data_IF_958014517824
#
_entry.id   IF_958014517824
#
_cell.length_a   1.000
_cell.length_b   1.000
_cell.length_c   1.000
_cell.angle_alpha   90.00
_cell.angle_beta   90.00
_cell.angle_gamma   90.00
#
_symmetry.space_group_name_H-M   'P 1'
#
loop_
_entity.id
_entity.type
_entity.pdbx_description
1 polymer ?
#
# COMPACT_ATOMS: atom_id res chain seq x y z
N UNK A 1 38.10 -9.57 -16.57
CA UNK A 1 39.66 -9.80 -16.39
C UNK A 1 40.12 -9.27 -18.09
N UNK A 2 41.43 -8.45 -17.70
CA UNK A 2 42.06 -8.12 -18.71
C UNK A 2 42.92 -9.29 -19.43
N UNK A 3 43.44 -9.71 -20.32
CA UNK A 3 44.41 -10.98 -20.62
C UNK A 3 45.53 -10.36 -21.26
N UNK A 4 47.28 -11.28 -21.01
CA UNK A 4 48.29 -10.06 -21.23
C UNK A 4 48.09 -10.50 -22.80
N UNK A 5 47.83 -11.06 -24.05
CA UNK A 5 47.44 -11.07 -24.89
C UNK A 5 47.00 -9.31 -25.50
N UNK A 6 45.61 -9.40 -24.49
CA UNK A 6 45.17 -7.84 -25.21
C UNK A 6 46.41 -6.27 -24.78
N UNK A 7 47.47 -6.49 -23.80
CA UNK A 7 48.70 -5.52 -23.36
C UNK A 7 49.02 -5.73 -24.44
N UNK A 8 49.79 -6.74 -24.58
CA UNK A 8 50.76 -7.15 -25.89
C UNK A 8 50.46 -6.48 -26.90
N UNK A 9 49.20 -6.77 -27.62
CA UNK A 9 48.59 -5.78 -28.81
C UNK A 9 48.55 -4.66 -28.86
N UNK A 10 48.22 -3.71 -28.08
CA UNK A 10 48.79 -2.63 -27.71
C UNK A 10 49.59 -2.03 -27.92
N UNK A 11 50.96 -2.73 -27.96
CA UNK A 11 52.23 -2.52 -28.24
C UNK A 11 52.61 -2.26 -29.23
N UNK A 12 53.14 -1.07 -30.24
CA UNK A 12 53.73 -0.76 -31.33
C UNK A 12 54.35 -2.18 -31.75
N UNK A 13 54.52 -3.26 -32.35
CA UNK A 13 55.45 -4.04 -32.46
C UNK A 13 56.97 -3.06 -33.46
N UNK A 14 57.33 -2.10 -34.13
CA UNK A 14 57.89 -1.76 -34.61
C UNK A 14 58.80 -1.21 -32.87
N UNK A 15 58.45 -1.12 -31.83
CA UNK A 15 59.49 -0.85 -30.57
C UNK A 15 59.50 -1.94 -30.02
N UNK A 16 58.67 -2.76 -29.47
CA UNK A 16 58.44 -3.53 -28.47
C UNK A 16 58.11 -5.05 -28.94
N UNK A 17 58.84 -6.44 -28.58
CA UNK A 17 58.44 -7.78 -28.74
C UNK A 17 56.92 -7.62 -28.03
N UNK A 18 56.16 -8.59 -29.29
CA UNK A 18 54.92 -8.87 -28.78
C UNK A 18 54.53 -10.66 -27.93
N UNK A 19 56.01 -10.99 -28.04
CA UNK A 19 56.19 -12.81 -27.36
C UNK A 19 55.88 -12.48 -26.25
N UNK A 20 55.07 -13.79 -25.80
CA UNK A 20 54.85 -13.84 -24.39
C UNK A 20 55.60 -14.36 -23.38
N UNK A 21 56.52 -14.83 -24.05
CA UNK A 21 58.01 -15.22 -23.32
C UNK A 21 58.75 -14.57 -23.13
N UNK A 22 58.90 -12.74 -23.82
CA UNK A 22 59.61 -12.23 -23.28
C UNK A 22 59.43 -11.21 -21.71
N UNK A 23 60.68 -11.14 -21.91
CA UNK A 23 60.88 -10.36 -20.58
C UNK A 23 60.43 -9.16 -20.23
N UNK A 24 59.39 -8.36 -21.24
CA UNK A 24 58.23 -7.56 -20.65
C UNK A 24 57.16 -7.70 -20.53
N UNK A 25 56.56 -9.09 -21.34
CA UNK A 25 55.84 -9.99 -21.03
C UNK A 25 55.37 -10.77 -19.42
N UNK A 26 56.77 -10.90 -19.00
CA UNK A 26 56.75 -11.77 -18.05
C UNK A 26 56.65 -10.26 -17.23
N UNK A 27 56.89 -9.48 -17.20
CA UNK A 27 56.40 -8.19 -16.03
C UNK A 27 55.47 -7.54 -15.75
N UNK A 28 54.91 -7.35 -17.05
CA UNK A 28 53.65 -7.39 -17.67
C UNK A 28 52.57 -8.58 -16.46
N UNK A 29 52.48 -9.74 -17.12
CA UNK A 29 52.12 -10.55 -16.05
C UNK A 29 52.15 -10.80 -14.63
N UNK A 30 53.30 -10.20 -14.08
CA UNK A 30 52.83 -10.41 -12.68
C UNK A 30 51.79 -8.62 -12.19
N UNK A 31 52.19 -7.56 -13.09
CA UNK A 31 51.58 -6.29 -13.21
C UNK A 31 50.27 -6.33 -13.27
N UNK A 32 49.81 -7.51 -14.24
CA UNK A 32 48.54 -7.36 -14.72
C UNK A 32 47.68 -8.60 -13.57
N UNK A 33 48.48 -9.34 -13.02
CA UNK A 33 47.80 -10.37 -11.96
C UNK A 33 47.47 -8.94 -10.87
N UNK A 34 48.08 -7.74 -10.37
CA UNK A 34 47.70 -6.81 -9.47
C UNK A 34 46.98 -6.10 -9.70
N UNK A 35 46.87 -5.21 -11.19
CA UNK A 35 45.51 -4.70 -11.95
C UNK A 35 44.34 -5.09 -11.76
N UNK A 36 44.42 -7.05 -12.06
CA UNK A 36 42.72 -7.24 -12.14
C UNK A 36 42.60 -7.29 -10.87
N UNK A 37 43.43 -7.62 -9.59
CA UNK A 37 42.46 -7.73 -8.43
C UNK A 37 42.37 -6.28 -7.91
N UNK A 38 42.72 -5.45 -8.14
CA UNK A 38 42.69 -3.83 -8.08
C UNK A 38 41.09 -3.45 -9.03
N UNK A 39 41.22 -4.33 -9.72
CA UNK A 39 39.84 -4.27 -10.63
C UNK A 39 38.78 -4.66 -10.20
N UNK A 40 39.47 -5.87 -9.74
CA UNK A 40 37.54 -6.85 -8.91
C UNK A 40 37.18 -6.28 -7.53
N UNK A 41 38.34 -5.66 -6.82
CA UNK A 41 38.10 -4.59 -5.86
C UNK A 41 37.16 -3.50 -6.11
N UNK A 42 37.41 -2.60 -7.15
CA UNK A 42 37.00 -1.74 -8.00
C UNK A 42 35.58 -1.69 -8.31
N UNK A 43 35.32 -3.32 -8.59
CA UNK A 43 34.14 -3.88 -9.36
C UNK A 43 33.08 -3.91 -8.08
N UNK A 44 33.51 -4.82 -7.45
CA UNK A 44 32.96 -5.00 -5.71
C UNK A 44 32.36 -3.92 -5.45
N UNK A 45 33.57 -2.74 -5.35
CA UNK A 45 32.69 -1.33 -4.83
C UNK A 45 31.68 -0.81 -5.36
N UNK A 46 32.09 -0.76 -6.90
CA UNK A 46 30.71 -0.22 -7.85
C UNK A 46 29.23 -0.81 -6.98
N UNK A 47 29.35 -1.80 -6.94
CA UNK A 47 28.08 -2.30 -6.22
C UNK A 47 27.03 -2.13 -4.94
N UNK A 48 28.23 -1.14 -4.27
CA UNK A 48 27.89 -0.83 -2.48
C UNK A 48 26.68 0.25 -2.86
N UNK A 49 26.81 1.14 -3.77
CA UNK A 49 26.37 2.13 -3.75
C UNK A 49 24.21 2.06 -4.50
N UNK A 50 24.19 0.65 -5.17
CA UNK A 50 22.90 0.17 -5.27
C UNK A 50 22.19 -0.30 -4.49
N UNK A 51 21.13 0.67 -3.69
CA UNK A 51 20.48 -0.15 -2.55
C UNK A 51 19.37 -1.70 -2.89
N UNK A 52 19.56 -1.79 -4.16
CA UNK A 52 18.52 -2.80 -4.68
C UNK A 52 19.05 -4.03 -4.18
N UNK A 53 20.25 -4.53 -4.12
CA UNK A 53 21.04 -5.49 -4.13
C UNK A 53 21.99 -5.64 -2.99
N UNK A 54 21.74 -4.31 -2.00
CA UNK A 54 22.75 -4.37 -0.85
C UNK A 54 21.39 -4.97 0.54
N UNK A 55 22.23 -5.61 1.57
CA UNK A 55 21.22 -5.80 2.72
C UNK A 55 22.22 -5.60 3.82
N UNK A 56 21.21 -5.91 4.86
CA UNK A 56 22.00 -5.73 6.14
C UNK A 56 22.58 -4.03 6.48
N UNK A 57 23.63 -4.41 7.15
CA UNK A 57 24.76 -3.12 7.65
C UNK A 57 25.41 -1.78 6.20
N UNK A 58 25.25 -2.43 5.05
CA UNK A 58 25.30 -1.91 3.94
C UNK A 58 24.15 -0.96 4.01
N UNK A 59 23.22 -1.28 3.68
CA UNK A 59 21.69 -0.66 3.25
C UNK A 59 21.48 0.34 4.42
N UNK A 60 21.87 0.26 5.71
CA UNK A 60 21.99 1.21 6.50
C UNK A 60 22.67 2.45 6.60
N UNK A 61 24.40 2.17 5.80
CA UNK A 61 25.06 3.44 5.89
C UNK A 61 24.70 3.91 4.20
N UNK A 62 24.19 3.42 3.37
CA UNK A 62 23.14 3.80 2.32
C UNK A 62 22.22 5.11 3.47
N UNK A 63 21.29 4.59 3.86
CA UNK A 63 20.39 5.04 4.95
C UNK A 63 21.05 6.16 5.48
N UNK A 64 21.76 6.01 6.14
CA UNK A 64 22.19 7.43 6.69
C UNK A 64 22.45 8.55 5.70
N UNK A 65 23.05 8.47 4.10
CA UNK A 65 23.31 9.19 3.42
C UNK A 65 22.26 9.93 2.95
N UNK A 66 21.37 8.84 3.03
CA UNK A 66 19.77 9.18 2.66
C UNK A 66 19.21 9.89 3.66
N UNK A 67 19.73 10.47 5.03
CA UNK A 67 18.62 10.92 6.52
C UNK A 67 17.79 9.75 6.23
N UNK A 68 17.88 8.76 6.08
CA UNK A 68 16.49 7.93 6.26
C UNK A 68 16.89 6.61 7.56
N UNK A 69 16.37 6.45 8.07
CA UNK A 69 16.40 5.74 9.65
C UNK A 69 15.56 4.43 8.95
N UNK A 70 16.56 2.85 9.37
CA UNK A 70 16.25 1.33 9.25
C UNK A 70 14.31 1.77 10.38
N UNK A 71 14.91 2.05 11.54
CA UNK A 71 13.45 2.09 12.26
C UNK A 71 12.53 0.41 12.38
N UNK A 72 13.65 -0.45 12.88
CA UNK A 72 13.35 -1.61 12.88
C UNK A 72 12.52 -2.52 11.84
N UNK A 73 12.41 -2.00 10.77
CA UNK A 73 12.14 -2.27 9.52
C UNK A 73 12.97 -3.40 8.39
N UNK A 74 12.37 -4.05 7.92
CA UNK A 74 13.07 -5.29 7.44
C UNK A 74 13.95 -4.87 5.98
N UNK A 75 14.79 -5.53 5.67
CA UNK A 75 15.55 -4.94 4.70
C UNK A 75 15.01 -5.40 3.42
N UNK A 76 13.48 -5.96 2.96
CA UNK A 76 12.96 -5.64 1.60
C UNK A 76 11.85 -4.33 1.71
N UNK A 77 11.10 -3.87 3.27
CA UNK A 77 10.63 -2.60 3.26
C UNK A 77 11.99 -1.32 3.17
N UNK A 78 12.38 -1.55 4.00
CA UNK A 78 14.00 -0.52 4.06
C UNK A 78 14.30 -0.14 2.49
N UNK A 79 14.18 -1.18 1.53
CA UNK A 79 14.90 -0.40 0.10
C UNK A 79 14.26 0.26 -0.71
N UNK A 80 12.71 -0.12 -0.47
CA UNK A 80 11.41 0.92 -0.86
C UNK A 80 11.30 1.96 -0.24
N UNK A 81 11.79 2.06 0.81
CA UNK A 81 11.73 3.12 1.55
C UNK A 81 13.34 4.19 0.87
N UNK A 82 14.54 3.76 0.70
CA UNK A 82 15.47 4.17 0.28
C UNK A 82 15.14 4.64 -0.90
N UNK A 83 14.12 3.96 -1.98
CA UNK A 83 14.18 4.49 -2.78
C UNK A 83 13.24 5.93 -3.25
N UNK A 84 12.20 5.82 -2.00
CA UNK A 84 11.63 6.78 -1.85
C UNK A 84 12.30 7.64 -1.64
N UNK A 85 13.19 7.70 -0.31
CA UNK A 85 14.02 9.31 0.33
C UNK A 85 14.95 9.49 -1.44
N UNK A 86 15.45 8.60 -1.93
CA UNK A 86 16.60 9.31 -3.62
C UNK A 86 15.43 10.10 -4.40
N UNK A 87 14.46 9.55 -4.31
CA UNK A 87 13.07 9.77 -4.96
C UNK A 87 12.61 11.81 -5.06
N UNK A 88 12.34 11.50 -3.52
CA UNK A 88 11.77 12.31 -2.88
C UNK A 88 13.05 13.91 -2.74
N UNK A 89 14.53 13.41 -2.88
CA UNK A 89 15.32 14.08 -2.90
C UNK A 89 15.49 14.39 -4.34
N UNK A 90 14.95 14.12 -5.38
CA UNK A 90 15.42 14.63 -6.99
C UNK A 90 13.89 15.45 -7.12
N UNK A 91 12.30 14.78 -6.51
CA UNK A 91 11.40 15.66 -6.71
C UNK A 91 11.15 16.73 -6.51
N UNK A 92 10.42 17.63 -7.15
CA UNK A 92 9.79 18.43 -6.76
C UNK A 92 8.95 18.91 -5.94
N UNK A 93 7.95 17.89 -5.79
CA UNK A 93 6.82 17.64 -5.22
C UNK A 93 5.52 17.77 -6.38
N UNK A 94 6.10 17.01 -7.93
CA UNK A 94 5.61 16.72 -8.98
C UNK A 94 4.76 15.35 -8.40
N UNK A 95 3.29 15.03 -9.29
CA UNK A 95 2.88 14.30 -9.97
C UNK A 95 3.31 12.87 -10.27
N UNK A 96 4.25 13.01 -10.96
CA UNK A 96 5.08 11.55 -11.61
C UNK A 96 5.76 11.20 -10.57
N UNK A 97 6.79 11.82 -9.85
CA UNK A 97 7.02 11.25 -8.86
C UNK A 97 6.34 10.78 -7.41
N UNK A 98 5.12 11.10 -7.02
CA UNK A 98 4.21 10.61 -6.61
C UNK A 98 3.86 9.22 -6.80
N UNK A 99 3.30 9.07 -8.72
CA UNK A 99 2.89 8.73 -9.19
C UNK A 99 4.10 6.85 -8.54
N UNK A 100 5.09 7.36 -9.28
CA UNK A 100 6.41 6.61 -9.34
C UNK A 100 6.33 5.85 -7.77
N UNK A 101 6.34 6.72 -6.90
CA UNK A 101 6.50 6.64 -5.25
C UNK A 101 5.36 5.41 -5.23
N UNK A 102 4.18 5.53 -5.35
CA UNK A 102 2.72 4.99 -5.43
C UNK A 102 2.86 3.48 -5.79
N UNK A 103 3.54 3.49 -7.15
CA UNK A 103 3.51 2.25 -8.17
C UNK A 103 4.72 1.40 -7.66
N UNK A 104 5.34 1.93 -7.30
CA UNK A 104 6.57 1.19 -6.54
C UNK A 104 6.13 0.69 -5.15
N UNK A 105 5.85 0.72 -4.19
CA UNK A 105 5.20 0.39 -3.05
C UNK A 105 3.84 -0.74 -3.48
N UNK A 106 2.93 -0.33 -4.16
CA UNK A 106 2.13 -1.01 -4.45
C UNK A 106 2.18 -2.26 -5.24
N UNK A 107 3.64 -2.09 -6.30
CA UNK A 107 3.58 -3.01 -7.21
C UNK A 107 3.25 -4.55 -6.75
N UNK A 108 2.56 -5.28 -7.31
CA UNK A 108 1.86 -7.05 -6.86
C UNK A 108 0.57 -6.95 -6.28
N UNK A 109 0.32 -5.74 -5.39
CA UNK A 109 -0.79 -6.35 -4.00
C UNK A 109 -2.01 -5.66 -4.97
N UNK A 110 -2.39 -5.67 -6.20
CA UNK A 110 -3.65 -5.42 -7.08
C UNK A 110 -4.70 -4.43 -6.53
N UNK A 111 -3.63 -3.41 -5.85
CA UNK A 111 -4.13 -2.24 -5.22
C UNK A 111 -4.20 -1.03 -6.34
N UNK A 112 -5.36 -0.15 -6.73
CA UNK A 112 -5.56 0.97 -7.62
C UNK A 112 -4.75 1.89 -6.36
N UNK A 113 -4.41 2.74 -7.37
CA UNK A 113 -3.61 3.91 -6.98
C UNK A 113 -4.21 5.10 -7.53
N UNK A 114 -4.81 6.18 -7.11
CA UNK A 114 -5.35 7.22 -7.73
C UNK A 114 -4.81 7.87 -7.30
N UNK A 115 -4.27 9.42 -7.45
CA UNK A 115 -4.32 10.66 -7.17
C UNK A 115 -5.68 11.57 -7.95
N UNK A 116 -6.29 12.13 -6.73
CA UNK A 116 -7.36 13.22 -7.29
C UNK A 116 -6.99 14.55 -6.92
N UNK A 117 -7.53 15.57 -7.46
CA UNK A 117 -7.27 17.13 -7.82
C UNK A 117 -9.10 17.42 -6.22
N UNK A 118 -8.76 18.26 -5.42
CA UNK A 118 -9.80 18.86 -4.79
C UNK A 118 -10.25 20.20 -4.36
N UNK A 119 -9.37 21.27 -5.10
CA UNK A 119 -8.99 22.89 -4.58
C UNK A 119 -10.06 23.27 -5.52
N UNK A 120 -10.87 23.03 -6.38
CA UNK A 120 -11.94 23.25 -7.00
C UNK A 120 -13.42 22.85 -6.73
N UNK A 121 -14.07 23.30 -5.83
CA UNK A 121 -15.78 22.47 -5.78
C UNK A 121 -16.66 21.87 -7.19
N UNK A 122 -16.11 21.72 -7.77
CA UNK A 122 -16.69 20.86 -9.56
C UNK A 122 -16.34 19.48 -9.16
N UNK A 123 -16.22 18.53 -9.90
CA UNK A 123 -16.37 17.53 -10.33
C UNK A 123 -14.29 17.42 -10.23
N UNK A 124 -14.10 16.23 -9.15
CA UNK A 124 -12.64 15.43 -8.54
C UNK A 124 -12.43 15.52 -10.10
N UNK A 125 -10.82 16.13 -10.13
CA UNK A 125 -10.26 15.35 -11.54
C UNK A 125 -9.13 14.60 -11.06
N UNK A 126 -8.69 13.36 -12.06
CA UNK A 126 -7.84 12.28 -11.81
C UNK A 126 -6.44 12.63 -12.44
N UNK A 127 -5.87 13.02 -11.73
CA UNK A 127 -4.82 13.50 -11.99
C UNK A 127 -3.50 11.93 -13.05
N UNK A 128 -3.61 11.85 -14.06
CA UNK A 128 -3.05 10.87 -14.84
C UNK A 128 -1.05 11.40 -15.27
N UNK A 129 -0.97 11.89 -14.41
CA UNK A 129 0.18 12.76 -14.82
C UNK A 129 0.66 13.77 -16.31
N UNK A 130 -0.66 13.77 -17.10
CA UNK A 130 -0.60 14.64 -18.15
C UNK A 130 -0.98 16.27 -17.16
N UNK A 131 -1.23 16.62 -16.40
CA UNK A 131 -1.84 17.57 -15.26
C UNK A 131 -0.35 17.89 -14.27
N UNK A 132 -0.04 18.33 -14.77
CA UNK A 132 1.44 18.66 -13.62
C UNK A 132 1.24 19.93 -12.83
N UNK A 133 1.72 19.50 -11.21
CA UNK A 133 1.85 20.49 -10.38
C UNK A 133 2.74 21.15 -10.44
N UNK A 134 3.39 22.25 -11.67
CA UNK A 134 4.95 22.20 -11.77
C UNK A 134 5.06 24.06 -11.86
N UNK A 135 3.95 24.90 -11.25
CA UNK A 135 3.20 26.10 -10.82
C UNK A 135 3.37 26.94 -11.60
N UNK A 136 3.03 26.13 -13.33
CA UNK A 136 3.06 27.26 -14.17
C UNK A 136 1.42 27.59 -14.29
N UNK A 137 0.99 26.51 -14.16
CA UNK A 137 -0.67 26.66 -14.17
C UNK A 137 -1.62 26.39 -12.71
N UNK A 138 -2.66 27.40 -12.75
CA UNK A 138 -2.76 27.08 -11.29
C UNK A 138 -3.62 25.82 -11.08
N UNK A 139 -2.66 25.29 -10.35
CA UNK A 139 -2.92 24.60 -9.05
C UNK A 139 -2.61 25.21 -7.92
N UNK A 140 -2.46 26.23 -7.80
CA UNK A 140 -1.91 26.99 -6.86
C UNK A 140 -3.12 27.17 -5.66
N UNK A 141 -3.68 26.66 -4.62
CA UNK A 141 -3.79 27.39 -3.52
C UNK A 141 -3.40 28.09 -2.96
N UNK A 142 -4.30 29.45 -2.68
CA UNK A 142 -3.79 30.28 -1.79
C UNK A 142 -3.73 29.61 -0.30
N UNK A 143 -2.71 30.70 0.75
CA UNK A 143 -2.52 30.80 1.90
C UNK A 143 -4.58 30.38 2.55
N UNK A 144 -5.14 30.84 2.29
CA UNK A 144 -6.70 30.38 2.67
C UNK A 144 -7.29 29.12 2.10
N UNK A 145 -6.62 28.76 0.90
CA UNK A 145 -7.34 27.66 0.52
C UNK A 145 -5.94 26.82 -0.17
N UNK A 146 -5.19 26.00 0.57
CA UNK A 146 -4.12 25.19 0.15
C UNK A 146 -4.86 24.31 -0.92
N UNK A 147 -4.06 23.75 -1.75
CA UNK A 147 -4.70 23.43 -3.06
C UNK A 147 -4.26 21.94 -2.48
N UNK A 148 -5.51 20.89 -2.13
CA UNK A 148 -5.87 20.01 -2.14
C UNK A 148 -5.50 18.56 -3.12
N UNK A 149 -4.83 17.64 -2.28
CA UNK A 149 -4.70 16.41 -3.03
C UNK A 149 -5.16 14.92 -2.56
N UNK A 150 -5.44 14.28 -3.44
CA UNK A 150 -6.31 13.27 -2.62
C UNK A 150 -5.69 11.93 -3.07
N UNK A 151 -4.75 11.20 -2.21
CA UNK A 151 -4.50 9.69 -2.54
C UNK A 151 -4.95 8.11 -2.30
N UNK A 152 -5.99 7.71 -3.10
CA UNK A 152 -6.46 7.07 -3.01
C UNK A 152 -6.09 5.41 -3.46
N UNK A 153 -5.90 4.64 -2.30
CA UNK A 153 -5.74 3.41 -2.13
C UNK A 153 -6.62 2.35 -2.50
N UNK A 154 -7.10 1.55 -3.08
CA UNK A 154 -8.37 0.65 -3.48
C UNK A 154 -8.16 -1.16 -3.30
N UNK A 155 -8.72 -1.59 -2.89
CA UNK A 155 -8.11 -2.77 -2.59
C UNK A 155 -8.90 -4.11 -1.46
N UNK A 156 -8.47 -5.05 -1.98
CA UNK A 156 -9.34 -6.01 -0.47
C UNK A 156 -8.98 -6.14 0.54
N UNK A 157 -9.34 -5.79 1.39
CA UNK A 157 -8.67 -5.61 2.79
C UNK A 157 -7.95 -6.12 3.45
N UNK A 158 -7.90 -7.97 2.39
CA UNK A 158 -6.93 -8.68 3.38
C UNK A 158 -5.49 -8.37 2.73
N UNK A 159 -5.85 -7.76 1.34
CA UNK A 159 -4.66 -8.10 0.85
C UNK A 159 -3.75 -6.55 1.07
N UNK A 160 -4.39 -5.55 1.31
CA UNK A 160 -4.09 -3.53 1.46
C UNK A 160 -3.78 -3.81 2.42
N UNK A 161 -2.44 -3.40 2.03
CA UNK A 161 -1.24 -3.59 3.39
C UNK A 161 -1.73 -1.81 3.93
N UNK A 162 -1.82 -1.13 5.68
CA UNK A 162 -1.66 0.17 5.39
C UNK A 162 -0.34 0.08 5.97
N UNK A 163 0.53 1.34 5.49
CA UNK A 163 1.57 1.64 5.49
C UNK A 163 2.18 2.77 5.65
N UNK A 164 2.06 3.33 7.29
CA UNK A 164 2.12 4.49 8.19
C UNK A 164 3.69 5.26 7.45
N UNK A 165 4.46 4.34 7.37
CA UNK A 165 5.88 5.65 6.77
C UNK A 165 5.70 6.11 5.19
N UNK A 166 4.76 5.68 4.95
CA UNK A 166 4.35 6.12 3.19
C UNK A 166 3.44 6.99 3.80
N UNK A 167 2.64 6.69 4.68
CA UNK A 167 1.67 8.48 5.07
C UNK A 167 2.20 9.40 5.27
N UNK A 168 3.22 9.21 5.93
CA UNK A 168 4.33 10.12 6.21
C UNK A 168 5.76 10.86 4.91
N UNK A 169 5.72 9.57 4.34
CA UNK A 169 6.58 10.16 3.03
C UNK A 169 5.62 11.23 1.93
N UNK A 170 4.59 10.87 1.77
CA UNK A 170 3.69 11.91 1.16
C UNK A 170 3.04 13.09 1.81
N UNK A 171 2.98 12.91 3.39
CA UNK A 171 3.07 14.71 3.53
C UNK A 171 4.51 15.03 3.48
N UNK A 172 5.34 14.66 3.27
CA UNK A 172 6.36 15.33 3.24
C UNK A 172 6.91 15.01 2.02
N UNK A 173 6.71 15.16 0.64
CA UNK A 173 6.74 15.22 -0.33
C UNK A 173 6.11 16.23 -1.01
N UNK A 174 5.11 16.52 -0.39
CA UNK A 174 3.75 17.58 -0.86
C UNK A 174 4.52 18.94 -1.03
N UNK A 175 4.65 19.99 -1.22
CA UNK A 175 5.20 21.55 -1.42
C UNK A 175 4.52 22.04 -0.69
N UNK A 176 5.09 22.86 -0.26
CA UNK A 176 4.71 23.95 0.75
C UNK A 176 3.49 24.62 -0.18
N UNK A 177 2.45 24.75 0.63
CA UNK A 177 1.05 24.89 0.14
C UNK A 177 -0.11 24.08 -0.10
N UNK A 178 0.52 22.73 -0.25
CA UNK A 178 -0.86 21.69 -0.89
C UNK A 178 -0.33 20.72 0.18
N UNK A 179 -2.00 20.08 0.77
CA UNK A 179 -2.45 19.30 1.54
C UNK A 179 -2.86 18.05 0.87
N UNK A 180 -2.26 16.81 1.41
CA UNK A 180 -2.52 15.51 0.86
C UNK A 180 -3.68 14.98 1.83
N UNK A 181 -4.47 14.48 1.46
CA UNK A 181 -5.28 13.52 2.18
C UNK A 181 -5.26 12.54 1.61
N UNK A 182 -4.96 10.99 2.63
CA UNK A 182 -4.68 9.92 2.07
C UNK A 182 -5.80 8.60 2.81
N UNK A 183 -6.07 8.42 1.70
CA UNK A 183 -7.49 7.33 1.86
C UNK A 183 -7.24 6.02 1.37
N UNK A 184 -7.46 4.87 2.39
CA UNK A 184 -7.63 4.05 1.99
C UNK A 184 -8.55 3.16 1.82
N UNK A 185 -9.20 2.68 0.78
CA UNK A 185 -10.80 2.13 0.76
C UNK A 185 -10.64 0.44 0.49
N UNK A 186 -10.81 -0.04 1.55
CA UNK A 186 -11.03 -1.37 1.66
C UNK A 186 -12.30 -1.78 1.22
N UNK A 187 -12.39 -3.02 -0.08
CA UNK A 187 -13.25 -3.83 -0.49
C UNK A 187 -13.44 -4.74 0.58
N UNK A 188 -14.64 -5.46 0.49
CA UNK A 188 -15.50 -6.76 1.55
C UNK A 188 -16.04 -7.10 0.83
N UNK A 189 -16.24 -8.15 0.52
CA UNK A 189 -17.04 -9.11 0.26
C UNK A 189 -17.77 -10.30 1.21
N UNK A 190 -19.26 -10.07 1.56
CA UNK A 190 -20.17 -11.02 2.56
C UNK A 190 -19.78 -12.32 2.47
N UNK A 191 -18.90 -12.70 1.31
CA UNK A 191 -18.65 -14.33 1.42
C UNK A 191 -17.62 -14.79 2.05
N UNK A 192 -16.68 -13.54 2.31
CA UNK A 192 -15.15 -14.06 3.00
C UNK A 192 -15.16 -13.32 4.78
N UNK A 193 -17.13 -13.62 4.93
CA UNK A 193 -17.25 -13.56 6.89
C UNK A 193 -18.22 -14.51 7.02
N UNK A 194 -19.04 -14.37 7.85
CA UNK A 194 -20.24 -14.71 8.30
C UNK A 194 -21.46 -13.89 8.54
N UNK A 195 -22.17 -14.59 8.32
CA UNK A 195 -23.69 -14.27 7.98
C UNK A 195 -24.38 -14.69 9.37
N UNK A 196 -25.41 -13.91 9.97
CA UNK A 196 -26.16 -14.08 10.86
C UNK A 196 -27.56 -13.75 11.17
N UNK A 197 -28.35 -14.54 11.89
CA UNK A 197 -29.78 -14.15 12.17
C UNK A 197 -30.59 -14.05 10.76
N UNK A 198 -30.82 -12.30 10.22
CA UNK A 198 -31.71 -12.32 9.10
C UNK A 198 -30.95 -12.64 8.33
N UNK A 199 -29.84 -12.20 7.95
CA UNK A 199 -29.14 -12.59 7.15
C UNK A 199 -28.83 -13.95 6.25
N UNK A 200 -28.72 -15.05 7.32
CA UNK A 200 -28.70 -16.61 6.74
C UNK A 200 -30.00 -16.87 5.97
N UNK A 201 -29.69 -17.66 4.68
CA UNK A 201 -30.58 -17.60 3.71
C UNK A 201 -30.46 -19.15 4.17
N UNK A 202 -31.51 -20.06 3.80
CA UNK A 202 -31.89 -21.65 4.13
C UNK A 202 -33.18 -21.75 2.99
N UNK A 203 -32.40 -22.43 1.76
CA UNK A 203 -33.37 -22.64 1.04
C UNK A 203 -34.31 -23.91 0.96
N UNK A 204 -34.25 -24.47 2.47
CA UNK A 204 -35.10 -26.03 2.96
C UNK A 204 -36.46 -25.74 3.78
N UNK A 205 -37.16 -26.07 3.85
CA UNK A 205 -38.31 -25.99 5.25
C UNK A 205 -37.95 -26.83 6.26
N UNK A 206 -36.58 -26.28 7.49
CA UNK A 206 -36.11 -27.32 8.23
C UNK A 206 -36.54 -26.30 9.58
N UNK A 207 -37.06 -25.71 10.04
CA UNK A 207 -37.11 -24.84 11.34
C UNK A 207 -36.33 -23.86 11.92
N UNK A 208 -35.02 -23.53 10.74
CA UNK A 208 -33.63 -22.65 11.50
C UNK A 208 -34.45 -21.30 10.83
N UNK A 209 -35.38 -20.81 10.10
CA UNK A 209 -35.62 -19.52 9.81
C UNK A 209 -36.04 -18.55 11.35
N UNK A 210 -35.58 -16.98 11.17
CA UNK A 210 -36.36 -16.12 11.36
C UNK A 210 -37.53 -15.87 11.34
N UNK A 211 -38.36 -15.58 11.97
CA UNK A 211 -39.60 -14.95 11.56
C UNK A 211 -39.50 -13.41 11.64
N UNK A 212 -38.63 -12.91 11.08
CA UNK A 212 -38.40 -12.03 10.46
C UNK A 212 -39.25 -11.12 9.57
N UNK A 213 -40.92 -11.60 9.40
CA UNK A 213 -41.27 -11.43 8.29
C UNK A 213 -41.11 -11.59 6.50
N UNK A 214 -40.03 -12.40 6.50
CA UNK A 214 -39.92 -12.88 5.27
C UNK A 214 -39.56 -14.00 5.10
N UNK A 215 -40.01 -14.56 3.85
CA UNK A 215 -40.70 -16.05 3.48
C UNK A 215 -39.47 -16.83 2.21
N UNK A 216 -39.79 -18.35 2.41
CA UNK A 216 -38.97 -18.72 1.19
C UNK A 216 -39.91 -18.17 -0.18
N UNK A 217 -40.90 -17.49 0.04
CA UNK A 217 -41.82 -17.35 -1.20
C UNK A 217 -41.45 -15.51 -1.41
N UNK A 218 -40.36 -14.58 -0.51
CA UNK A 218 -39.93 -13.47 -0.63
C UNK A 218 -39.24 -13.19 -1.59
N UNK A 219 -38.70 -14.23 -2.27
CA UNK A 219 -37.88 -14.18 -3.55
C UNK A 219 -36.64 -13.41 -3.43
N UNK A 220 -35.62 -13.19 -4.39
CA UNK A 220 -34.40 -12.04 -4.39
C UNK A 220 -34.94 -11.14 -3.82
N UNK A 221 -36.05 -10.73 -3.14
CA UNK A 221 -36.14 -9.22 -2.77
C UNK A 221 -36.06 -9.05 -1.06
N UNK A 222 -35.73 -10.09 -0.43
CA UNK A 222 -35.07 -9.87 0.85
C UNK A 222 -33.39 -9.21 1.36
N UNK A 223 -33.74 -8.50 1.27
CA UNK A 223 -32.31 -7.40 1.14
C UNK A 223 -32.43 -7.03 2.19
N UNK A 224 -31.10 -7.40 3.15
CA UNK A 224 -30.85 -7.05 4.72
C UNK A 224 -30.54 -5.53 4.82
N UNK A 225 -31.20 -5.04 5.83
CA UNK A 225 -30.97 -3.74 5.92
C UNK A 225 -30.13 -3.32 7.05
N UNK A 226 -28.46 -3.05 6.59
CA UNK A 226 -27.86 -2.87 8.53
C UNK A 226 -28.34 -1.14 8.54
N UNK A 227 -28.50 -1.34 10.09
CA UNK A 227 -28.22 0.10 10.57
C UNK A 227 -26.89 1.05 10.45
N UNK A 228 -26.12 -0.51 11.19
CA UNK A 228 -24.75 0.37 11.73
C UNK A 228 -23.98 -0.76 11.32
N UNK A 229 -22.54 -0.07 11.10
CA UNK A 229 -21.21 -0.94 10.81
C UNK A 229 -20.43 -0.25 11.97
N UNK A 230 -20.00 -1.70 13.10
CA UNK A 230 -19.13 -1.82 13.97
C UNK A 230 -17.76 -1.90 13.71
N UNK A 231 -16.71 -1.83 14.33
CA UNK A 231 -15.42 -2.09 14.07
C UNK A 231 -14.66 -2.14 15.35
N UNK A 232 -13.70 -3.14 15.44
CA UNK A 232 -12.76 -3.51 16.63
C UNK A 232 -11.45 -3.85 16.43
N UNK A 233 -11.03 -4.68 17.40
CA UNK A 233 -9.50 -4.90 17.64
C UNK A 233 -9.85 -6.53 18.57
N UNK A 234 -10.74 -7.52 18.54
CA UNK A 234 -10.47 -8.20 19.12
C UNK A 234 -10.78 -9.62 17.66
N UNK A 235 -10.48 -9.32 16.78
CA UNK A 235 -10.48 -10.25 15.57
C UNK A 235 -9.30 -11.35 15.29
N UNK A 236 -8.27 -10.79 15.94
CA UNK A 236 -7.05 -12.23 15.81
C UNK A 236 -7.25 -12.80 16.74
N UNK A 237 -6.83 -14.23 16.66
CA UNK A 237 -5.91 -14.91 17.39
C UNK A 237 -4.73 -15.59 16.84
N UNK A 238 -3.81 -15.28 18.06
CA UNK A 238 -2.14 -15.78 17.90
C UNK A 238 -1.63 -15.00 16.72
N UNK A 239 -2.18 -13.84 15.98
CA UNK A 239 -2.18 -12.92 15.58
C UNK A 239 -2.31 -13.32 13.78
N UNK A 240 -3.19 -14.23 13.90
CA UNK A 240 -4.15 -14.60 12.60
C UNK A 240 -5.45 -13.96 12.46
N UNK A 241 -6.31 -13.51 11.58
CA UNK A 241 -7.85 -13.10 11.53
C UNK A 241 -8.58 -14.87 11.89
N UNK A 242 -9.01 -14.99 12.93
CA UNK A 242 -10.05 -15.70 13.52
C UNK A 242 -11.05 -16.28 12.88
N UNK A 243 -11.12 -17.57 12.51
CA UNK A 243 -12.85 -17.49 12.15
C UNK A 243 -13.58 -17.25 12.95
N UNK A 244 -14.94 -16.45 12.52
CA UNK A 244 -16.42 -15.76 13.04
C UNK A 244 -17.02 -17.21 13.49
N UNK A 245 -17.54 -17.38 14.94
CA UNK A 245 -18.32 -18.25 15.65
C UNK A 245 -19.41 -18.42 15.07
N UNK A 246 -20.53 -19.44 15.37
CA UNK A 246 -22.13 -19.53 15.28
C UNK A 246 -22.58 -18.79 16.60
N UNK A 247 -22.20 -19.06 17.97
CA UNK A 247 -22.02 -18.02 18.69
C UNK A 247 -21.53 -16.69 18.99
N UNK A 248 -21.24 -16.56 18.02
CA UNK A 248 -20.54 -14.48 18.00
C UNK A 248 -22.29 -13.70 18.09
N UNK A 249 -22.15 -13.02 19.03
CA UNK A 249 -23.48 -12.07 19.15
C UNK A 249 -22.82 -10.64 18.90
N UNK A 250 -21.76 -10.24 18.48
CA UNK A 250 -21.48 -9.26 17.93
C UNK A 250 -19.21 -9.11 17.81
N UNK A 251 -19.13 -8.35 17.38
CA UNK A 251 -17.37 -8.12 17.95
C UNK A 251 -16.61 -8.17 19.26
N UNK A 252 -15.73 -8.94 19.04
CA UNK A 252 -15.19 -9.53 20.68
C UNK A 252 -14.69 -8.61 21.25
N UNK A 253 -13.91 -7.25 20.96
CA UNK A 253 -13.67 -5.98 21.10
C UNK A 253 -14.03 -4.95 20.21
N UNK A 254 -15.34 -3.96 20.45
CA UNK A 254 -15.68 -3.27 19.69
C UNK A 254 -15.49 -1.83 20.08
N UNK A 255 -14.92 -1.09 19.20
CA UNK A 255 -13.69 0.49 19.58
C UNK A 255 -14.66 1.09 19.32
N UNK A 256 -15.55 1.18 18.23
CA UNK A 256 -16.28 2.52 17.36
C UNK A 256 -17.53 1.60 16.24
N UNK A 257 -18.70 2.31 16.51
CA UNK A 257 -20.21 2.30 15.67
C UNK A 257 -20.38 3.28 14.88
N UNK A 258 -20.72 3.32 13.81
CA UNK A 258 -21.53 4.07 12.71
C UNK A 258 -23.03 3.79 11.93
N UNK A 259 -23.24 4.53 11.67
CA UNK A 259 -24.39 4.26 10.30
C UNK A 259 -23.96 4.28 9.05
N UNK A 260 -24.61 3.22 8.54
CA UNK A 260 -24.70 2.63 7.38
C UNK A 260 -24.44 3.94 6.45
N UNK A 261 -24.47 4.12 5.69
CA UNK A 261 -24.47 4.54 3.84
C UNK A 261 -24.90 3.03 2.90
N UNK A 262 -25.75 3.01 2.40
CA UNK A 262 -26.52 2.03 1.50
C UNK A 262 -26.91 2.15 -0.14
N UNK A 263 -25.61 2.01 -0.91
CA UNK A 263 -25.41 2.20 -2.16
C UNK A 263 -26.55 1.51 -2.71
N UNK A 264 -26.51 1.20 -4.32
CA UNK A 264 -27.19 0.19 -5.04
C UNK A 264 -26.37 0.24 -6.25
N UNK A 265 -26.01 0.18 -7.00
CA UNK A 265 -25.34 0.16 -8.66
C UNK A 265 -27.25 -0.45 -9.62
N UNK A 266 -26.87 -0.13 -10.88
CA UNK A 266 -27.89 0.10 -11.67
C UNK A 266 -28.09 -1.86 -11.99
N UNK A 267 -27.23 -2.71 -11.62
CA UNK A 267 -27.35 -4.34 -11.97
C UNK A 267 -28.12 -4.31 -10.59
N UNK A 268 -28.42 -3.85 -9.37
CA UNK A 268 -29.14 -4.42 -8.30
C UNK A 268 -28.33 -5.00 -7.09
N UNK A 269 -26.67 -4.40 -7.38
CA UNK A 269 -25.83 -5.00 -5.95
C UNK A 269 -25.53 -4.25 -5.32
N UNK A 270 -25.66 -4.30 -3.96
CA UNK A 270 -25.47 -3.41 -2.77
C UNK A 270 -24.48 -3.45 -2.13
N UNK A 271 -24.15 -2.08 -1.63
CA UNK A 271 -22.66 -1.88 -0.92
C UNK A 271 -23.18 -0.92 0.22
N UNK A 272 -22.53 -1.64 0.98
CA UNK A 272 -22.79 -1.01 2.66
C UNK A 272 -21.55 -0.41 2.51
N UNK A 273 -21.82 1.00 2.38
CA UNK A 273 -20.44 1.79 2.94
C UNK A 273 -20.56 2.64 4.65
N UNK A 274 -19.23 2.70 4.90
CA UNK A 274 -18.67 3.74 5.73
C UNK A 274 -17.87 4.80 5.70
N UNK A 275 -17.12 5.49 6.17
CA UNK A 275 -16.25 6.70 6.11
C UNK A 275 -16.09 6.81 7.60
N UNK A 276 -14.16 6.53 8.02
CA UNK A 276 -13.46 7.05 9.07
C UNK A 276 -12.52 8.03 8.99
N UNK A 277 -13.20 9.22 9.86
CA UNK A 277 -12.29 10.31 9.52
C UNK A 277 -10.98 9.97 9.64
N UNK A 278 -10.56 10.79 9.87
CA UNK A 278 -8.75 11.20 9.96
C UNK A 278 -8.80 11.56 12.02
N UNK A 279 -9.58 11.86 12.29
CA UNK A 279 -9.59 11.63 14.16
C UNK A 279 -10.47 10.37 14.78
N UNK A 280 -10.78 10.02 13.80
CA UNK A 280 -11.79 9.11 14.33
C UNK A 280 -10.98 7.71 14.28
N UNK A 281 -11.30 6.54 15.51
CA UNK A 281 -10.39 5.12 15.90
C UNK A 281 -9.00 5.85 15.79
N UNK A 282 -8.56 6.49 16.27
CA UNK A 282 -6.88 7.16 16.00
C UNK A 282 -5.94 6.09 17.07
N UNK A 283 -5.46 5.17 16.79
CA UNK A 283 -4.55 4.37 17.77
C UNK A 283 -4.88 2.83 17.78
N UNK A 284 -5.88 2.69 17.25
CA UNK A 284 -6.34 1.24 16.81
C UNK A 284 -5.88 0.57 16.03
N UNK A 285 -5.21 -0.79 15.53
CA UNK A 285 -5.53 -1.40 14.83
C UNK A 285 -6.65 -2.64 14.44
N UNK A 286 -7.41 -1.87 13.50
CA UNK A 286 -8.70 -1.95 13.50
C UNK A 286 -8.64 -3.44 12.75
N UNK A 287 -9.10 -4.53 12.76
CA UNK A 287 -8.73 -6.23 12.61
C UNK A 287 -10.57 -6.76 12.56
N UNK A 288 -11.47 -6.53 13.21
CA UNK A 288 -12.93 -7.24 12.89
C UNK A 288 -13.61 -5.71 12.48
N UNK A 289 -14.56 -5.74 11.46
CA UNK A 289 -15.79 -5.73 11.24
C UNK A 289 -17.36 -6.41 11.22
N UNK A 290 -18.34 -5.46 11.98
CA UNK A 290 -20.02 -6.21 11.71
C UNK A 290 -20.40 -5.41 11.18
N UNK A 291 -21.88 -6.12 10.57
CA UNK A 291 -22.76 -5.26 10.60
C UNK A 291 -24.08 -5.45 11.71
N UNK A 292 -24.67 -4.36 11.74
CA UNK A 292 -26.00 -4.78 12.47
C UNK A 292 -26.88 -3.99 12.22
N UNK A 293 -28.17 -4.81 12.66
CA UNK A 293 -29.40 -4.10 11.72
C UNK A 293 -30.24 -3.05 13.33
N UNK A 294 -31.34 -2.09 12.67
CA UNK A 294 -31.86 -1.39 13.61
C UNK A 294 -31.95 -1.69 15.42
N UNK A 295 -32.13 -2.95 15.60
CA UNK A 295 -32.58 -3.70 17.05
C UNK A 295 -31.30 -3.34 17.55
N UNK A 296 -29.76 -4.00 16.76
CA UNK A 296 -28.56 -4.29 17.32
C UNK A 296 -27.89 -5.64 17.55
N UNK A 297 -29.40 -6.47 16.45
CA UNK A 297 -28.62 -7.62 16.20
C UNK A 297 -27.70 -7.82 15.23
N UNK A 298 -26.64 -8.83 15.33
CA UNK A 298 -25.90 -9.48 14.42
C UNK A 298 -26.32 -9.39 13.31
N UNK A 299 -25.71 -8.98 11.89
CA UNK A 299 -26.59 -9.60 10.86
C UNK A 299 -25.02 -10.04 9.90
N UNK A 300 -23.89 -9.86 10.07
CA UNK A 300 -22.09 -10.05 9.54
C UNK A 300 -21.12 -9.62 10.87
N UNK A 301 -20.57 -10.73 10.27
CA UNK A 301 -18.81 -10.26 11.14
C UNK A 301 -17.91 -11.08 10.02
N UNK A 302 -16.66 -10.31 10.39
CA UNK A 302 -15.45 -10.74 9.21
C UNK A 302 -14.30 -10.30 9.86
N UNK A 303 -13.31 -11.35 10.06
CA UNK A 303 -12.04 -10.51 10.88
C UNK A 303 -11.39 -10.58 9.91
N UNK A 304 -9.96 -9.78 9.67
CA UNK A 304 -9.01 -9.60 8.63
C UNK A 304 -7.65 -8.97 9.57
N UNK A 305 -6.44 -9.01 8.68
CA UNK A 305 -5.41 -8.51 9.40
C UNK A 305 -5.63 -7.12 9.60
N UNK A 306 -4.45 -7.04 10.79
CA UNK A 306 -4.65 -5.48 11.66
C UNK A 306 -4.34 -4.42 10.57
N UNK A 307 -5.34 -3.51 10.57
CA UNK A 307 -4.96 -1.76 9.73
C UNK A 307 -4.88 -0.88 10.92
N UNK A 308 -3.63 -0.29 10.74
CA UNK A 308 -3.09 0.32 11.50
C UNK A 308 -3.88 1.72 11.78
N UNK A 309 -4.91 2.41 12.19
CA UNK A 309 -4.94 3.60 11.97
C UNK A 309 -4.41 4.80 12.56
N UNK A 310 -4.15 5.39 11.42
CA UNK A 310 -3.70 7.07 12.40
C UNK A 310 -4.23 8.43 12.27
N UNK A 311 -3.56 9.77 12.73
CA UNK A 311 -3.97 10.79 12.49
C UNK A 311 -4.66 10.85 10.76
N UNK A 312 -3.40 10.87 10.15
CA UNK A 312 -3.65 11.25 8.47
C UNK A 312 -4.35 10.76 7.91
N UNK A 313 -4.42 9.11 8.20
CA UNK A 313 -5.78 8.71 6.95
C UNK A 313 -7.22 9.07 7.04
N UNK A 314 -7.83 8.18 6.25
CA UNK A 314 -9.38 8.16 6.10
C UNK A 314 -9.16 6.94 5.47
N UNK A 315 -10.28 6.34 6.38
CA UNK A 315 -10.76 4.75 5.79
C UNK A 315 -12.07 5.18 5.35
N UNK A 316 -12.54 4.08 4.15
CA UNK A 316 -13.30 3.91 3.56
C UNK A 316 -13.72 2.43 3.52
N UNK A 317 -14.56 2.04 4.14
CA UNK A 317 -14.86 0.57 4.04
C UNK A 317 -15.80 -0.20 3.54
N UNK A 318 -16.10 -0.84 2.32
CA UNK A 318 -16.85 -0.73 1.35
C UNK A 318 -17.34 -2.36 1.30
N UNK A 319 -18.89 -2.77 1.88
CA UNK A 319 -19.01 -4.27 1.73
C UNK A 319 -19.97 -4.36 0.91
N UNK A 320 -19.52 -5.57 -0.30
CA UNK A 320 -20.25 -6.05 -1.43
C UNK A 320 -20.85 -6.95 -0.36
N UNK A 321 -22.72 -6.60 -1.03
CA UNK A 321 -23.43 -7.74 -0.17
C UNK A 321 -24.10 -8.67 -1.44
N UNK A 322 -23.28 -9.79 -1.44
CA UNK A 322 -23.07 -11.08 -1.84
C UNK A 322 -23.78 -11.93 -1.20
N UNK A 323 -25.15 -12.53 -1.38
CA UNK A 323 -25.77 -13.25 -0.65
C UNK A 323 -25.88 -14.58 -1.42
N UNK A 324 -25.28 -15.89 -1.26
CA UNK A 324 -26.05 -17.27 -1.63
C UNK A 324 -26.98 -17.27 -1.05
#
# INVERSE_FOLDING_TARGET
MTHLNEVLEKYPSSIFTRDPDSTIAKKWEVELELLNEVRSVLESISGITDYRIQNGTVLDLIGKNLKQSRNGMDDFRYKIFLSIARQKRKSKGDIFSMNEIGSQILAGIGTLYEIKELCYGGIPMLLDATYTLNGEYPLSGNTKRPATIEVIFTGLVDELPVIPEFNQAIAQICPGGVKAIIRYRFEISTLGGRLYGESIRTPYLDGSWSLNGFTLLSGEKVKIRPYEIAFGIGGLSEGFPRTPGIGDTGLQNEVFRKLVEIKSDPDGNRYFQTTVKQGEMMGYGINEIGLFDEDGELLYLRTFPSKEKDHIIIYDFVIKGEFQ
#
